data_IF_830533873306
#
_entry.id   IF_830533873306
#
_cell.length_a   1.000
_cell.length_b   1.000
_cell.length_c   1.000
_cell.angle_alpha   90.00
_cell.angle_beta   90.00
_cell.angle_gamma   90.00
#
_symmetry.space_group_name_H-M   'P 1'
#
loop_
_entity.id
_entity.type
_entity.pdbx_description
1 polymer ?
#
# COMPACT_ATOMS: atom_id res chain seq x y z
N UNK A 1 -10.27 14.35 -5.28
CA UNK A 1 -9.76 14.93 -4.31
C UNK A 1 -8.10 15.50 -4.01
N UNK A 2 -7.59 14.01 -4.51
CA UNK A 2 -6.25 14.37 -4.49
C UNK A 2 -5.67 14.44 -5.80
N UNK A 3 -4.71 15.19 -6.65
CA UNK A 3 -4.10 15.37 -8.07
C UNK A 3 -2.80 15.58 -7.76
N UNK A 4 -2.10 14.85 -9.02
CA UNK A 4 -1.12 15.02 -9.02
C UNK A 4 -0.40 14.59 -10.40
N UNK A 5 0.15 15.49 -10.57
CA UNK A 5 0.40 15.71 -12.61
C UNK A 5 1.69 15.98 -12.42
N UNK A 6 2.83 15.05 -13.02
CA UNK A 6 3.81 15.09 -13.86
C UNK A 6 4.70 15.37 -12.58
N UNK A 7 4.91 14.71 -11.15
CA UNK A 7 5.27 15.29 -10.14
C UNK A 7 7.00 15.16 -9.93
N UNK A 8 7.74 15.85 -10.19
CA UNK A 8 9.05 15.40 -10.19
C UNK A 8 10.17 15.86 -9.16
N UNK A 9 10.55 15.24 -8.31
CA UNK A 9 11.43 15.92 -7.28
C UNK A 9 12.70 15.24 -7.69
N UNK A 10 14.39 16.38 -7.28
CA UNK A 10 15.17 15.66 -7.19
C UNK A 10 16.22 16.39 -5.99
N UNK A 11 16.80 15.37 -6.04
CA UNK A 11 17.77 16.03 -4.25
C UNK A 11 19.65 15.85 -4.67
N UNK A 12 19.58 17.09 -5.10
CA UNK A 12 20.98 16.78 -6.05
C UNK A 12 20.78 16.01 -7.65
N UNK A 13 21.94 14.88 -7.37
CA UNK A 13 21.84 14.29 -8.28
C UNK A 13 20.75 13.02 -8.56
N UNK A 14 20.06 12.97 -7.14
CA UNK A 14 19.29 12.00 -6.64
C UNK A 14 17.60 11.98 -7.69
N UNK A 15 17.29 11.17 -8.51
CA UNK A 15 15.82 11.71 -8.93
C UNK A 15 14.95 10.56 -7.87
N UNK A 16 14.50 11.65 -6.41
CA UNK A 16 13.35 11.19 -5.95
C UNK A 16 12.29 10.39 -6.80
N UNK A 17 11.10 11.50 -7.02
CA UNK A 17 10.35 11.22 -8.21
C UNK A 17 10.52 11.66 -9.54
N UNK A 18 9.98 10.85 -10.73
CA UNK A 18 9.93 10.64 -11.98
C UNK A 18 8.91 11.31 -12.45
N UNK A 19 8.32 12.36 -13.13
CA UNK A 19 7.13 12.60 -13.68
C UNK A 19 5.76 11.39 -13.16
N UNK A 20 5.38 11.70 -11.38
CA UNK A 20 4.48 11.09 -11.29
C UNK A 20 3.35 11.54 -11.36
N UNK A 21 2.38 10.63 -11.57
CA UNK A 21 1.03 11.33 -11.74
C UNK A 21 -0.20 10.03 -11.74
N UNK A 22 -0.88 10.49 -10.58
CA UNK A 22 -2.55 9.71 -10.31
C UNK A 22 -3.10 10.72 -9.36
N UNK A 23 -4.24 10.32 -9.31
CA UNK A 23 -5.58 11.09 -8.67
C UNK A 23 -5.77 10.50 -7.34
N UNK A 24 -6.25 11.09 -6.55
CA UNK A 24 -7.68 10.49 -5.09
C UNK A 24 -8.58 10.89 -5.64
N UNK A 25 -10.09 9.92 -5.35
CA UNK A 25 -11.81 10.58 -5.80
C UNK A 25 -11.67 10.77 -4.28
N UNK A 26 -12.65 11.43 -3.76
CA UNK A 26 -13.55 11.62 -2.53
C UNK A 26 -13.56 10.54 -2.16
N UNK A 27 -13.64 10.33 -0.19
CA UNK A 27 -14.04 9.21 0.09
C UNK A 27 -13.21 7.89 -0.56
N UNK A 28 -12.41 7.59 -1.49
CA UNK A 28 -11.60 6.75 -1.69
C UNK A 28 -10.25 6.54 -0.57
N UNK A 29 -9.99 5.50 -0.03
CA UNK A 29 -8.46 4.64 0.74
C UNK A 29 -7.67 4.61 -0.44
N UNK A 30 -6.49 4.97 -0.69
CA UNK A 30 -5.76 4.70 -1.79
C UNK A 30 -4.36 4.58 -0.95
N UNK A 31 -3.80 3.49 -1.30
CA UNK A 31 -2.67 2.41 -0.84
C UNK A 31 -1.52 2.92 -2.09
N UNK A 32 -0.14 3.78 -1.09
CA UNK A 32 0.93 3.81 -1.72
C UNK A 32 2.20 3.33 -1.94
N UNK A 33 2.15 1.92 -2.60
CA UNK A 33 2.81 1.09 -2.18
C UNK A 33 4.09 0.96 -3.01
N UNK A 34 5.32 0.50 -2.52
CA UNK A 34 6.60 0.28 -3.13
C UNK A 34 7.51 0.02 -1.97
N UNK A 35 8.65 -0.35 -2.48
CA UNK A 35 9.86 -0.25 -1.93
C UNK A 35 10.61 0.50 -0.54
N UNK A 36 12.05 0.22 0.01
CA UNK A 36 12.23 1.72 0.86
C UNK A 36 13.27 2.57 -0.01
N UNK A 37 12.80 4.00 -0.26
CA UNK A 37 13.71 4.98 -1.50
C UNK A 37 12.74 4.46 -2.76
N UNK A 38 11.57 4.31 -2.46
CA UNK A 38 10.78 4.01 -4.20
C UNK A 38 10.53 5.69 -4.12
N UNK A 39 10.25 6.62 -3.35
CA UNK A 39 9.48 7.69 -3.54
C UNK A 39 8.55 8.04 -2.52
N UNK A 40 7.90 7.10 -1.95
CA UNK A 40 6.18 7.17 -0.97
C UNK A 40 6.41 7.98 -0.30
N UNK A 41 7.28 8.60 0.63
CA UNK A 41 7.57 9.53 1.68
C UNK A 41 7.45 10.80 1.20
N UNK A 42 8.53 10.87 0.31
CA UNK A 42 8.73 12.06 -0.63
C UNK A 42 7.45 12.27 -1.17
N UNK A 43 6.74 11.88 -2.09
CA UNK A 43 5.13 12.06 -2.16
C UNK A 43 4.28 12.96 -0.90
N UNK A 44 4.24 12.00 -0.28
CA UNK A 44 3.72 12.62 1.16
C UNK A 44 3.98 13.74 1.56
N UNK A 45 5.40 14.04 1.83
CA UNK A 45 5.86 15.06 2.12
C UNK A 45 5.74 16.39 1.35
N UNK A 46 5.41 16.23 -0.09
CA UNK A 46 4.90 17.50 -1.44
C UNK A 46 3.38 17.60 -0.73
N UNK A 47 2.56 16.62 -1.30
CA UNK A 47 0.96 16.49 -0.79
C UNK A 47 0.80 17.49 0.25
N UNK A 48 1.58 17.39 1.66
CA UNK A 48 1.54 17.52 2.90
C UNK A 48 2.49 19.08 2.76
N UNK A 49 2.50 20.00 1.73
CA UNK A 49 3.22 20.84 1.97
C UNK A 49 4.71 21.19 2.33
N UNK A 50 5.29 20.10 3.32
CA UNK A 50 6.72 19.85 3.74
C UNK A 50 7.47 20.04 3.03
N UNK A 51 7.69 19.76 1.61
CA UNK A 51 8.71 19.73 0.65
C UNK A 51 7.91 21.06 -1.02
N UNK A 52 8.66 21.40 -1.52
CA UNK A 52 8.49 21.46 -3.16
C UNK A 52 8.85 20.85 -3.94
N UNK A 53 7.98 20.34 -4.82
CA UNK A 53 8.74 20.09 -6.15
C UNK A 53 9.43 20.38 -6.79
N UNK A 54 10.50 19.70 -7.50
CA UNK A 54 11.47 20.43 -8.60
C UNK A 54 10.14 20.78 -9.90
N UNK A 55 9.35 19.76 -10.08
CA UNK A 55 8.52 20.18 -11.60
C UNK A 55 7.03 19.78 -11.27
N UNK A 56 6.55 19.55 -11.82
CA UNK A 56 4.86 19.13 -11.71
C UNK A 56 3.76 19.82 -11.11
N UNK A 57 3.16 19.45 -10.67
CA UNK A 57 1.85 19.98 -10.00
C UNK A 57 1.07 19.18 -8.79
N UNK A 58 0.65 19.29 -7.62
CA UNK A 58 0.24 18.61 -6.78
C UNK A 58 -1.52 19.62 -6.34
N UNK A 59 -2.36 19.08 -6.19
CA UNK A 59 -3.60 19.58 -5.83
C UNK A 59 -4.07 18.90 -4.50
N UNK A 60 -4.62 19.30 -3.46
CA UNK A 60 -5.76 18.59 -2.92
C UNK A 60 -6.54 19.43 -2.09
N UNK A 61 -7.50 18.65 -2.33
CA UNK A 61 -9.01 19.43 -1.94
C UNK A 61 -9.16 20.53 -2.70
N UNK A 62 -8.62 21.06 -4.22
CA UNK A 62 -8.81 22.20 -4.64
C UNK A 62 -7.87 22.83 -4.24
N UNK A 63 -6.98 22.89 -3.91
CA UNK A 63 -5.73 23.77 -3.24
C UNK A 63 -4.66 23.22 -3.72
N UNK A 64 -3.84 24.20 -4.69
CA UNK A 64 -2.69 23.95 -4.96
C UNK A 64 -1.36 24.11 -4.19
N UNK A 65 -0.58 22.51 -3.62
CA UNK A 65 0.49 22.44 -2.25
C UNK A 65 1.91 23.62 -2.57
N UNK A 66 1.71 24.49 -3.92
CA UNK A 66 2.87 25.30 -4.21
C UNK A 66 2.18 26.93 -3.62
N UNK A 67 0.96 27.12 -3.97
CA UNK A 67 0.62 28.27 -3.94
C UNK A 67 -0.32 28.35 -2.91
N UNK A 68 -1.02 27.64 -2.74
CA UNK A 68 -1.95 27.72 -1.38
C UNK A 68 -1.44 26.80 -0.42
N UNK A 69 -0.38 26.91 0.28
CA UNK A 69 0.00 25.82 1.44
C UNK A 69 -0.69 25.91 2.42
N UNK A 70 -1.31 27.23 2.94
CA UNK A 70 -1.95 27.31 4.22
C UNK A 70 -3.38 26.67 4.21
N UNK A 71 -3.77 26.93 3.19
CA UNK A 71 -5.04 26.13 2.57
C UNK A 71 -5.23 24.46 2.71
N UNK A 72 -4.09 24.20 2.18
CA UNK A 72 -3.84 22.42 1.89
C UNK A 72 -3.77 22.47 3.33
N UNK A 73 -2.85 22.80 4.32
CA UNK A 73 -2.35 22.53 5.87
C UNK A 73 -4.15 22.54 6.58
N UNK A 74 -5.05 23.22 6.17
CA UNK A 74 -6.16 23.53 7.25
C UNK A 74 -6.72 21.93 6.26
N UNK A 75 -7.02 21.72 5.48
CA UNK A 75 -7.63 20.78 5.04
C UNK A 75 -7.40 19.18 4.76
N UNK A 76 -6.02 18.96 5.30
CA UNK A 76 -5.44 17.71 5.77
C UNK A 76 -4.75 17.23 7.17
N UNK A 77 -5.10 16.35 7.61
CA UNK A 77 -4.58 15.26 8.70
C UNK A 77 -3.46 14.89 8.38
N UNK A 78 -2.38 14.83 8.59
CA UNK A 78 -0.82 14.30 8.49
C UNK A 78 -0.25 12.89 9.79
N UNK A 79 -0.06 11.72 9.43
CA UNK A 79 0.81 10.98 10.09
C UNK A 79 2.26 11.10 9.61
N UNK A 80 3.40 11.45 9.89
CA UNK A 80 4.36 11.02 9.49
C UNK A 80 4.68 9.97 10.00
N UNK A 81 5.64 8.84 9.33
CA UNK A 81 6.67 7.80 9.95
C UNK A 81 7.26 8.12 11.42
N UNK A 82 7.99 9.26 11.52
CA UNK A 82 8.93 9.68 12.52
C UNK A 82 7.75 10.47 12.94
N UNK A 83 7.16 10.09 14.27
CA UNK A 83 6.10 10.82 15.44
C UNK A 83 6.57 11.87 15.92
N UNK A 84 5.90 13.56 15.33
CA UNK A 84 6.41 14.46 15.77
C UNK A 84 5.60 14.60 17.36
N UNK A 85 5.96 13.98 18.20
CA UNK A 85 5.00 14.13 19.52
C UNK A 85 6.48 14.81 20.38
N UNK A 86 5.67 15.94 21.35
CA UNK A 86 6.15 16.21 22.43
C UNK A 86 6.02 15.11 23.75
N UNK A 87 7.76 14.28 23.83
CA UNK A 87 7.51 13.47 24.80
C UNK A 87 7.57 13.63 26.36
N UNK A 88 7.31 14.73 26.51
CA UNK A 88 7.13 15.41 28.20
C UNK A 88 6.02 15.99 28.47
N UNK A 89 4.87 16.12 27.61
CA UNK A 89 3.60 16.22 27.84
C UNK A 89 2.80 15.27 28.18
N UNK A 90 1.80 15.54 28.62
CA UNK A 90 0.55 14.98 29.11
C UNK A 90 -0.21 14.98 27.50
N UNK A 91 -0.65 13.77 27.12
CA UNK A 91 -1.70 13.34 26.06
C UNK A 91 -2.53 14.48 26.07
N UNK A 92 -3.34 14.80 27.23
CA UNK A 92 -4.39 15.80 27.09
C UNK A 92 -3.78 17.47 26.83
N UNK A 93 -2.92 17.28 27.40
CA UNK A 93 -2.06 18.69 27.40
C UNK A 93 -1.24 18.81 25.89
N UNK A 94 -0.88 18.01 24.98
CA UNK A 94 -0.10 17.76 23.97
C UNK A 94 -1.46 17.88 22.59
N UNK A 95 -2.50 17.10 22.74
CA UNK A 95 -4.01 17.77 22.10
C UNK A 95 -4.38 18.93 22.42
N UNK A 96 -4.42 19.60 23.48
CA UNK A 96 -5.02 20.87 23.54
C UNK A 96 -3.79 21.83 23.01
N UNK A 97 -3.00 21.47 22.97
CA UNK A 97 -1.97 22.59 22.55
C UNK A 97 -2.41 22.63 20.64
N UNK A 98 -2.08 21.27 20.55
CA UNK A 98 -1.95 20.82 18.92
C UNK A 98 -3.62 21.88 18.35
N UNK A 99 -4.64 21.17 18.80
CA UNK A 99 -5.52 21.86 18.65
C UNK A 99 -6.37 23.65 18.76
N UNK A 100 -5.20 24.39 19.62
CA UNK A 100 -5.21 25.60 19.46
C UNK A 100 -4.65 25.98 18.73
N UNK A 101 -3.33 25.38 17.99
CA UNK A 101 -2.19 25.41 17.31
C UNK A 101 -2.69 25.53 15.64
N UNK A 102 -4.34 24.97 15.68
CA UNK A 102 -4.82 24.58 14.26
C UNK A 102 -6.19 25.20 14.40
N UNK A 103 -5.93 26.19 15.34
CA UNK A 103 -7.18 27.23 15.74
C UNK A 103 -8.33 27.14 16.18
N UNK A 104 -8.74 26.04 16.67
CA UNK A 104 -9.89 25.46 17.68
C UNK A 104 -9.47 26.33 19.25
N UNK A 105 -10.66 26.64 19.45
CA UNK A 105 -10.96 26.86 21.00
C UNK A 105 -11.86 26.61 21.60
N UNK A 106 -12.70 26.83 22.99
CA UNK A 106 -13.74 26.66 23.45
C UNK A 106 -14.33 25.62 23.31
N UNK A 107 -15.45 25.73 23.19
CA UNK A 107 -16.67 24.79 23.38
C UNK A 107 -16.43 23.77 22.06
N UNK A 108 -15.58 24.23 20.77
CA UNK A 108 -15.25 23.48 19.89
C UNK A 108 -13.88 22.45 20.05
N UNK A 109 -12.90 22.98 20.64
CA UNK A 109 -11.86 22.57 20.91
C UNK A 109 -12.01 21.21 21.67
N UNK A 110 -12.77 21.38 23.28
CA UNK A 110 -13.45 20.49 24.30
C UNK A 110 -13.81 19.24 23.30
N UNK A 111 -15.38 19.52 22.51
CA UNK A 111 -15.78 18.54 21.69
C UNK A 111 -14.86 17.86 20.42
N UNK A 112 -14.20 18.85 19.87
CA UNK A 112 -12.86 18.05 19.22
C UNK A 112 -12.19 16.65 19.63
N UNK A 113 -11.51 16.95 20.77
CA UNK A 113 -10.73 16.37 21.90
C UNK A 113 -11.53 15.19 22.49
N UNK A 114 -12.57 15.07 22.95
CA UNK A 114 -13.60 14.29 23.12
C UNK A 114 -13.35 13.25 22.19
N UNK A 115 -14.03 13.86 20.88
CA UNK A 115 -14.24 12.76 19.88
C UNK A 115 -12.44 12.30 19.36
N UNK A 116 -11.93 12.62 19.04
CA UNK A 116 -10.31 11.84 18.79
C UNK A 116 -10.18 11.64 19.99
N UNK A 117 -10.47 11.90 21.45
CA UNK A 117 -9.84 10.32 22.28
C UNK A 117 -10.81 9.37 21.96
N UNK A 118 -12.27 9.35 22.08
CA UNK A 118 -12.50 8.50 21.73
C UNK A 118 -12.42 7.59 20.56
N UNK A 119 -12.23 8.23 19.43
CA UNK A 119 -11.87 7.73 18.10
C UNK A 119 -10.65 6.56 17.99
N UNK A 120 -9.87 7.27 18.42
CA UNK A 120 -8.27 6.85 19.06
C UNK A 120 -7.70 5.92 20.31
N UNK A 121 -8.90 5.71 20.77
CA UNK A 121 -9.08 4.72 22.11
C UNK A 121 -7.97 5.46 23.38
N UNK A 122 -7.92 6.75 23.32
CA UNK A 122 -6.94 7.32 24.24
C UNK A 122 -7.42 7.75 25.16
N UNK A 123 -8.45 7.20 25.82
CA UNK A 123 -9.34 7.31 27.69
C UNK A 123 -8.65 6.82 28.43
N UNK A 124 -7.32 5.42 28.24
CA UNK A 124 -6.58 5.55 29.55
C UNK A 124 -5.60 5.79 29.87
N UNK A 125 -5.10 6.58 28.63
CA UNK A 125 -4.05 6.72 28.69
C UNK A 125 -3.89 8.50 28.75
N UNK A 126 -4.85 8.97 29.06
CA UNK A 126 -5.29 10.52 28.24
C UNK A 126 -4.30 11.64 29.41
N UNK A 127 -4.01 10.99 30.69
CA UNK A 127 -3.35 11.85 31.49
C UNK A 127 -1.96 11.53 31.99
N UNK A 128 -1.34 10.28 31.06
CA UNK A 128 -0.47 10.05 30.99
C UNK A 128 0.70 10.68 29.98
N UNK A 129 2.20 10.85 30.50
CA UNK A 129 3.11 11.55 29.66
C UNK A 129 3.31 10.28 28.49
N UNK A 130 3.56 11.11 27.41
CA UNK A 130 3.65 10.38 26.28
C UNK A 130 4.77 9.72 26.28
N UNK A 131 6.37 9.79 26.64
CA UNK A 131 7.71 8.89 26.55
C UNK A 131 6.94 7.36 27.64
N UNK A 132 5.86 7.55 28.66
CA UNK A 132 5.71 6.53 28.98
C UNK A 132 4.37 5.52 28.53
N UNK A 133 4.55 6.19 27.22
CA UNK A 133 3.01 5.52 26.48
C UNK A 133 3.98 4.23 25.97
N UNK A 134 2.82 3.13 25.65
CA UNK A 134 4.03 1.79 24.73
C UNK A 134 3.56 2.63 23.19
N UNK A 135 4.28 1.59 22.09
CA UNK A 135 4.53 2.39 20.78
C UNK A 135 2.67 2.26 19.61
N UNK A 136 2.25 1.63 20.09
CA UNK A 136 0.69 1.58 19.72
C UNK A 136 0.34 2.97 20.38
N UNK A 137 0.27 3.14 21.61
CA UNK A 137 -0.86 4.17 22.15
C UNK A 137 -0.12 5.73 21.31
N UNK A 138 1.52 6.01 21.42
CA UNK A 138 2.44 7.30 20.77
C UNK A 138 1.92 6.78 19.57
N UNK A 139 1.61 6.09 18.29
CA UNK A 139 0.89 6.05 17.13
C UNK A 139 -0.73 6.30 17.07
N UNK A 140 -1.69 6.07 17.94
CA UNK A 140 -2.71 6.79 18.31
C UNK A 140 -2.61 7.97 18.89
N UNK A 141 -1.94 8.77 19.54
CA UNK A 141 -1.96 9.87 20.30
C UNK A 141 -1.14 10.77 18.49
N UNK A 142 -0.70 10.48 17.82
CA UNK A 142 0.03 10.93 16.79
C UNK A 142 -1.37 11.11 15.85
N UNK A 143 -1.68 10.03 15.67
CA UNK A 143 -3.16 9.72 14.95
C UNK A 143 -3.82 10.95 15.58
N UNK A 144 -4.37 10.59 16.04
CA UNK A 144 -5.25 11.76 17.15
C UNK A 144 -5.04 13.42 16.59
N UNK A 145 -3.94 13.66 17.04
CA UNK A 145 -2.81 14.67 16.60
C UNK A 145 -3.78 15.27 15.22
N UNK A 146 -3.49 14.45 14.33
CA UNK A 146 -3.79 14.31 12.42
C UNK A 146 -5.26 15.17 12.03
N UNK A 147 -6.22 14.32 13.11
CA UNK A 147 -7.91 14.31 12.86
C UNK A 147 -8.68 15.61 13.46
N UNK A 148 -7.25 16.21 14.74
CA UNK A 148 -8.19 17.10 15.85
C UNK A 148 -9.38 18.19 15.51
N UNK A 149 -8.03 18.77 13.84
CA UNK A 149 -8.96 19.90 13.16
C UNK A 149 -9.86 19.40 12.85
N UNK A 150 -10.52 17.82 12.33
CA UNK A 150 -11.58 17.55 11.49
C UNK A 150 -11.27 17.91 9.76
N UNK A 151 -9.82 17.30 9.03
CA UNK A 151 -9.39 17.00 8.01
C UNK A 151 -9.78 15.97 7.26
N UNK A 152 -10.81 16.83 5.96
CA UNK A 152 -11.40 16.50 4.89
C UNK A 152 -10.55 15.37 3.89
N UNK A 153 -8.63 15.24 4.27
CA UNK A 153 -7.92 14.24 3.43
C UNK A 153 -7.33 13.84 5.01
N UNK A 154 -6.81 12.52 5.30
CA UNK A 154 -6.27 12.04 6.11
C UNK A 154 -4.21 11.44 5.19
N UNK A 155 -3.67 11.76 5.54
CA UNK A 155 -1.93 11.32 4.40
C UNK A 155 -1.45 10.50 5.76
N UNK A 156 -1.02 9.22 5.60
CA UNK A 156 -0.64 8.17 6.50
C UNK A 156 0.54 7.66 5.67
N UNK A 157 1.67 8.01 6.67
CA UNK A 157 2.97 7.48 5.96
C UNK A 157 3.56 6.48 7.06
N UNK A 158 3.41 4.74 6.45
CA UNK A 158 4.02 4.15 7.62
C UNK A 158 3.02 3.51 8.64
N UNK A 159 1.52 4.02 8.49
CA UNK A 159 1.09 4.02 9.82
C UNK A 159 1.14 2.77 10.76
N UNK A 160 1.69 1.75 10.46
CA UNK A 160 1.42 0.39 11.04
C UNK A 160 3.01 -0.23 11.31
N UNK A 161 3.99 1.29 11.04
CA UNK A 161 5.39 0.29 11.10
C UNK A 161 5.88 0.00 12.65
N UNK A 162 6.27 -1.24 12.66
CA UNK A 162 7.46 -1.60 13.85
C UNK A 162 5.81 -1.98 15.49
N UNK A 163 4.83 -1.71 15.02
CA UNK A 163 3.46 -2.28 15.69
C UNK A 163 3.28 -3.82 15.98
N UNK A 164 2.86 -4.03 16.75
CA UNK A 164 2.50 -5.57 17.03
C UNK A 164 1.07 -6.31 15.85
N UNK A 165 0.45 -7.57 15.82
CA UNK A 165 -0.03 -7.48 14.57
C UNK A 165 -1.77 -7.21 15.41
N UNK A 166 -1.73 -7.43 16.53
CA UNK A 166 -2.53 -6.67 17.65
C UNK A 166 -3.28 -5.44 16.88
N UNK A 167 -1.95 -4.22 17.24
CA UNK A 167 -1.99 -2.87 17.28
C UNK A 167 -2.82 -2.93 15.71
N UNK A 168 -1.57 -3.58 14.24
CA UNK A 168 -1.82 -3.23 13.41
C UNK A 168 -3.67 -3.41 12.98
N UNK A 169 -4.36 -4.58 13.60
CA UNK A 169 -5.49 -4.68 13.32
C UNK A 169 -6.45 -3.54 13.81
N UNK A 170 -6.11 -3.00 14.99
CA UNK A 170 -6.68 -1.73 15.58
C UNK A 170 -6.48 -0.66 15.01
N UNK A 171 -5.03 -0.36 14.27
CA UNK A 171 -5.06 0.80 13.23
C UNK A 171 -6.03 1.04 12.13
N UNK A 172 -6.14 -0.53 11.69
CA UNK A 172 -6.92 -0.76 10.01
C UNK A 172 -8.28 -0.45 10.59
N UNK A 173 -8.90 -0.84 11.53
CA UNK A 173 -9.91 -0.48 11.92
C UNK A 173 -10.42 0.84 12.09
N UNK A 174 -9.45 1.52 12.61
CA UNK A 174 -9.52 2.98 12.71
C UNK A 174 -9.65 3.68 11.45
N UNK A 175 -8.57 3.35 10.88
CA UNK A 175 -8.40 3.86 8.84
C UNK A 175 -9.68 3.35 8.14
N UNK A 176 -10.38 2.15 8.29
CA UNK A 176 -11.94 1.89 7.82
C UNK A 176 -12.88 2.62 8.02
N UNK A 177 -13.19 2.91 9.78
CA UNK A 177 -13.80 4.30 10.25
C UNK A 177 -13.30 5.62 9.61
N UNK A 178 -12.42 6.44 9.63
CA UNK A 178 -12.07 7.57 8.76
C UNK A 178 -12.66 7.47 7.19
N UNK A 179 -12.29 6.09 6.40
CA UNK A 179 -13.10 5.70 5.47
C UNK A 179 -14.04 6.30 5.04
N UNK A 180 -15.25 6.35 6.36
CA UNK A 180 -16.44 6.27 5.80
C UNK A 180 -17.00 7.78 5.44
N UNK A 181 -16.41 8.73 5.87
CA UNK A 181 -16.32 10.32 5.99
C UNK A 181 -15.15 10.82 5.13
N UNK A 182 -14.13 10.57 5.61
CA UNK A 182 -12.69 11.00 4.69
C UNK A 182 -11.90 10.31 3.70
N UNK A 183 -11.12 11.44 2.61
CA UNK A 183 -10.08 10.87 1.46
C UNK A 183 -9.11 10.54 2.22
N UNK A 184 -8.50 9.03 2.45
CA UNK A 184 -7.32 8.56 3.33
C UNK A 184 -6.14 8.34 2.22
N UNK A 185 -4.91 8.83 2.19
CA UNK A 185 -4.33 7.81 1.42
C UNK A 185 -3.03 8.00 2.43
N UNK A 186 -2.63 6.30 2.63
CA UNK A 186 -1.46 5.53 3.22
C UNK A 186 -0.24 5.30 2.61
N UNK A 187 0.58 5.31 3.16
CA UNK A 187 1.70 4.67 2.25
C UNK A 187 2.35 3.51 3.31
N UNK A 188 2.48 2.03 2.42
CA UNK A 188 3.44 1.32 3.34
C UNK A 188 4.41 0.35 2.15
N UNK A 189 5.00 -0.51 2.75
CA UNK A 189 5.73 -1.35 2.09
C UNK A 189 5.49 -2.61 2.72
N UNK A 190 4.39 -2.70 2.61
CA UNK A 190 4.09 -4.42 3.33
C UNK A 190 2.54 -4.45 2.70
N UNK A 191 2.60 -5.84 1.55
CA UNK A 191 1.51 -6.22 0.83
C UNK A 191 0.39 -6.07 1.40
N UNK A 192 0.12 -6.84 2.61
CA UNK A 192 -0.70 -7.67 3.06
C UNK A 192 -1.63 -6.20 3.66
N UNK A 193 -0.90 -5.10 4.43
CA UNK A 193 -1.67 -4.39 4.74
C UNK A 193 -2.08 -3.24 3.77
N UNK A 194 -2.01 -3.10 2.63
CA UNK A 194 -2.48 -2.72 1.66
C UNK A 194 -3.92 -3.22 0.94
N UNK A 195 -3.66 -4.37 1.08
CA UNK A 195 -4.65 -5.40 0.23
C UNK A 195 -5.88 -5.83 1.36
N UNK A 196 -5.18 -5.59 2.88
CA UNK A 196 -6.53 -5.49 3.80
C UNK A 196 -7.22 -4.21 4.08
N UNK A 197 -6.83 -2.90 3.41
CA UNK A 197 -7.32 -1.58 4.00
C UNK A 197 -7.75 -1.02 2.69
N UNK A 198 -6.77 -0.91 1.31
CA UNK A 198 -7.02 0.25 0.46
C UNK A 198 -8.04 -0.36 -1.08
N UNK A 199 -8.68 0.22 -1.15
CA UNK A 199 -9.61 0.30 -2.24
C UNK A 199 -8.71 0.45 -3.72
N UNK A 200 -8.20 1.14 -3.40
CA UNK A 200 -7.24 1.18 -4.84
C UNK A 200 -5.63 0.98 -4.51
N UNK A 201 -4.57 0.93 -5.25
CA UNK A 201 -3.29 0.65 -5.02
C UNK A 201 -2.46 1.41 -6.30
N UNK A 202 -1.73 2.11 -6.07
CA UNK A 202 -0.83 3.21 -6.65
C UNK A 202 0.46 2.40 -6.36
N UNK A 203 1.20 1.93 -7.33
CA UNK A 203 2.26 0.69 -6.85
C UNK A 203 3.63 2.02 -7.40
N UNK A 204 4.58 2.46 -6.42
CA UNK A 204 5.52 3.31 -7.35
C UNK A 204 6.95 2.92 -6.96
N UNK A 205 7.34 2.64 -7.93
CA UNK A 205 9.08 2.10 -7.88
C UNK A 205 10.11 3.29 -8.62
N UNK A 206 11.37 3.22 -7.82
CA UNK A 206 12.16 4.14 -8.14
C UNK A 206 12.03 5.67 -8.92
N UNK A 207 11.00 6.37 -7.98
CA UNK A 207 10.27 6.84 -8.19
C UNK A 207 9.24 7.55 -9.56
N UNK A 208 8.55 6.10 -10.30
CA UNK A 208 7.84 6.13 -11.24
C UNK A 208 6.60 5.22 -10.13
N UNK A 209 5.11 5.32 -11.53
CA UNK A 209 4.08 4.71 -10.80
C UNK A 209 4.36 3.45 -12.00
N UNK A 210 4.63 2.30 -11.44
CA UNK A 210 4.38 1.16 -12.04
C UNK A 210 3.22 0.07 -12.03
N UNK A 211 1.80 0.64 -11.39
CA UNK A 211 0.84 0.27 -10.97
C UNK A 211 -0.29 1.02 -10.61
N UNK A 212 -1.33 1.19 -11.07
CA UNK A 212 -2.19 2.03 -10.51
C UNK A 212 -3.80 1.05 -10.62
N UNK A 213 -4.25 0.85 -9.68
CA UNK A 213 -5.89 -0.14 -9.72
C UNK A 213 -6.36 -0.53 -8.38
N UNK A 214 -7.23 -1.22 -8.86
CA UNK A 214 -7.70 -2.39 -7.62
C UNK A 214 -6.92 -3.36 -8.13
N UNK A 215 -6.86 -3.87 -6.97
CA UNK A 215 -5.83 -5.52 -6.68
C UNK A 215 -6.39 -6.44 -7.80
N UNK A 216 -7.43 -6.78 -8.38
CA UNK A 216 -7.86 -7.29 -9.07
C UNK A 216 -6.87 -6.75 -10.69
N UNK A 217 -7.63 -5.09 -11.03
CA UNK A 217 -6.82 -4.67 -12.50
C UNK A 217 -5.39 -4.93 -12.30
N UNK A 218 -4.44 -4.54 -11.44
CA UNK A 218 -3.07 -5.31 -11.06
C UNK A 218 -3.09 -6.47 -11.29
N UNK A 219 -3.68 -7.68 -10.93
CA UNK A 219 -3.37 -9.05 -10.99
C UNK A 219 -3.47 -9.11 -12.78
N UNK A 220 -4.53 -8.56 -13.41
CA UNK A 220 -5.03 -8.98 -14.48
C UNK A 220 -3.86 -8.36 -15.99
N UNK A 221 -3.12 -7.05 -14.74
CA UNK A 221 -1.90 -6.57 -16.01
C UNK A 221 -0.78 -7.09 -15.31
N UNK A 222 -0.35 -7.85 -14.77
CA UNK A 222 0.74 -8.16 -14.15
C UNK A 222 0.50 -10.36 -15.15
N UNK A 223 -0.72 -10.64 -15.31
CA UNK A 223 -0.97 -11.63 -15.62
C UNK A 223 0.03 -12.12 -17.19
N UNK A 224 0.84 -13.02 -17.04
CA UNK A 224 1.90 -13.52 -17.92
C UNK A 224 1.62 -14.56 -18.97
N UNK A 225 0.60 -15.70 -17.94
CA UNK A 225 0.43 -16.68 -17.82
C UNK A 225 -0.86 -17.42 -16.98
N UNK A 226 -1.48 -18.32 -17.27
CA UNK A 226 -2.24 -19.06 -16.40
C UNK A 226 -1.97 -20.17 -15.48
N UNK A 227 -2.18 -20.35 -14.40
CA UNK A 227 -1.81 -20.76 -13.18
C UNK A 227 -2.67 -21.70 -12.45
N UNK A 228 -2.47 -23.09 -11.98
CA UNK A 228 -3.31 -24.06 -11.61
C UNK A 228 -2.80 -24.49 -10.36
N UNK A 229 -3.32 -24.58 -9.35
CA UNK A 229 -3.56 -25.70 -8.20
C UNK A 229 -3.59 -27.00 -8.65
N UNK A 230 -2.86 -28.22 -8.98
CA UNK A 230 -3.32 -29.11 -9.15
C UNK A 230 -2.71 -30.31 -8.01
N UNK A 231 -3.75 -30.89 -7.63
CA UNK A 231 -3.09 -31.72 -6.51
C UNK A 231 -3.77 -33.54 -6.34
N UNK A 232 -3.40 -34.12 -6.66
CA UNK A 232 -3.47 -35.32 -6.69
C UNK A 232 -2.57 -36.36 -6.16
N UNK A 233 -3.37 -37.71 -5.95
CA UNK A 233 -2.84 -38.98 -5.07
C UNK A 233 -1.80 -39.34 -6.41
N UNK A 234 -0.72 -39.88 -5.65
CA UNK A 234 0.81 -40.29 -6.66
C UNK A 234 1.85 -39.92 -6.08
N UNK A 235 3.12 -40.17 -6.56
CA UNK A 235 4.56 -39.75 -6.58
C UNK A 235 4.51 -39.00 -7.07
N UNK A 236 5.50 -37.83 -6.09
CA UNK A 236 6.25 -36.77 -6.74
C UNK A 236 6.88 -36.69 -8.32
N UNK A 237 8.08 -37.69 -8.34
CA UNK A 237 8.43 -37.88 -9.14
C UNK A 237 7.96 -38.20 -10.62
N UNK A 238 6.80 -39.01 -10.68
CA UNK A 238 5.96 -39.60 -11.68
C UNK A 238 4.82 -38.44 -12.21
N UNK A 239 4.36 -37.87 -11.24
CA UNK A 239 3.56 -36.58 -11.42
C UNK A 239 4.01 -35.29 -12.45
N UNK A 240 5.12 -35.46 -11.79
CA UNK A 240 6.14 -33.83 -12.58
C UNK A 240 6.38 -34.23 -13.39
N UNK A 241 7.10 -35.44 -14.08
CA UNK A 241 6.94 -35.90 -15.28
C UNK A 241 6.13 -35.80 -16.08
N UNK A 242 5.03 -36.35 -15.48
CA UNK A 242 4.02 -36.09 -16.91
C UNK A 242 3.17 -34.70 -16.66
N UNK A 243 3.28 -34.01 -15.78
CA UNK A 243 2.89 -32.67 -16.03
C UNK A 243 3.50 -31.68 -16.87
N UNK A 244 5.24 -32.24 -17.08
CA UNK A 244 6.16 -31.41 -18.03
C UNK A 244 5.89 -31.77 -19.54
N UNK A 245 5.40 -32.62 -19.57
CA UNK A 245 4.77 -33.27 -20.87
C UNK A 245 3.59 -32.63 -21.52
N UNK A 246 2.51 -31.93 -20.61
CA UNK A 246 1.56 -31.26 -20.85
C UNK A 246 1.25 -30.11 -21.52
N UNK A 247 0.81 -30.10 -23.31
CA UNK A 247 0.84 -29.20 -24.17
C UNK A 247 0.81 -27.65 -23.56
N UNK A 248 1.41 -26.71 -23.53
CA UNK A 248 0.55 -25.53 -22.82
C UNK A 248 1.56 -25.41 -21.73
N UNK A 249 1.76 -26.01 -20.94
CA UNK A 249 2.74 -26.44 -19.70
C UNK A 249 3.63 -25.73 -19.87
N UNK A 250 4.13 -24.40 -18.86
CA UNK A 250 5.83 -23.50 -19.07
C UNK A 250 6.64 -23.92 -18.11
N UNK A 251 6.13 -24.46 -17.10
CA UNK A 251 6.77 -24.77 -15.74
C UNK A 251 5.72 -25.47 -14.35
N UNK A 252 6.68 -26.57 -13.88
CA UNK A 252 5.92 -26.82 -12.71
C UNK A 252 6.76 -26.76 -11.51
N UNK A 253 5.88 -26.84 -10.61
CA UNK A 253 6.92 -26.19 -9.20
C UNK A 253 5.63 -27.31 -7.97
N UNK A 254 6.40 -27.96 -7.72
CA UNK A 254 6.46 -28.80 -6.88
C UNK A 254 5.96 -27.72 -5.04
N UNK A 255 4.97 -28.07 -4.65
CA UNK A 255 4.48 -27.31 -3.09
C UNK A 255 4.05 -27.83 -2.41
N UNK A 256 3.26 -29.14 -1.85
CA UNK A 256 3.77 -30.52 -0.63
C UNK A 256 3.62 -31.15 -0.90
N UNK A 257 3.40 -32.35 -0.08
CA UNK A 257 3.09 -33.80 -0.01
C UNK A 257 2.39 -33.85 1.43
N UNK A 258 0.76 -34.38 1.54
CA UNK A 258 0.39 -34.89 2.86
C UNK A 258 -0.94 -35.75 2.00
N UNK A 259 -1.06 -36.92 3.11
CA UNK A 259 -1.82 -38.18 3.03
C UNK A 259 -1.28 -39.17 1.73
N UNK A 260 -0.41 -38.48 1.03
CA UNK A 260 -0.34 -39.58 -0.54
C UNK A 260 -0.62 -38.21 -1.62
N UNK A 261 -1.46 -37.26 -1.00
CA UNK A 261 -1.51 -36.85 -2.19
C UNK A 261 -0.29 -35.48 -2.65
N UNK A 262 0.13 -35.25 -3.97
CA UNK A 262 1.19 -34.21 -4.47
C UNK A 262 0.39 -32.99 -4.87
N UNK A 263 0.86 -31.72 -4.45
CA UNK A 263 0.18 -30.54 -4.90
C UNK A 263 1.59 -30.06 -5.97
N UNK A 264 0.88 -29.53 -6.98
CA UNK A 264 1.72 -28.35 -7.75
C UNK A 264 1.14 -27.20 -8.74
N UNK A 265 1.98 -26.48 -8.05
CA UNK A 265 1.56 -25.06 -9.45
C UNK A 265 1.82 -25.20 -10.62
N UNK A 266 1.45 -25.68 -11.30
CA UNK A 266 1.07 -25.58 -12.99
C UNK A 266 0.99 -24.20 -13.61
N UNK A 267 1.84 -23.43 -14.07
CA UNK A 267 2.46 -22.66 -15.11
C UNK A 267 2.01 -22.32 -16.70
N UNK A 268 0.99 -21.95 -16.70
CA UNK A 268 0.60 -22.49 -18.47
C UNK A 268 0.88 -21.17 -19.59
N UNK A 269 0.83 -21.10 -20.70
CA UNK A 269 0.93 -20.34 -21.87
C UNK A 269 -0.51 -19.51 -21.59
N UNK A 270 -0.34 -18.36 -21.59
CA UNK A 270 -1.51 -17.21 -21.62
C UNK A 270 -2.74 -17.54 -22.51
N UNK A 271 -3.72 -17.89 -22.41
CA UNK A 271 -5.17 -18.40 -22.96
C UNK A 271 -5.30 -19.59 -23.25
N UNK A 272 -4.14 -20.73 -22.93
CA UNK A 272 -4.57 -22.27 -23.23
C UNK A 272 -4.78 -22.98 -21.68
N UNK A 273 -6.01 -23.25 -22.26
CA UNK A 273 -6.63 -24.07 -21.02
C UNK A 273 -6.40 -24.90 -20.60
N UNK A 274 -5.33 -25.61 -19.88
CA UNK A 274 -4.35 -27.02 -19.86
C UNK A 274 -5.14 -26.99 -18.69
N UNK A 275 -6.69 -26.63 -17.75
CA UNK A 275 -6.74 -27.63 -17.31
C UNK A 275 -7.92 -28.91 -17.67
N UNK A 276 -8.09 -28.39 -19.28
CA UNK A 276 -8.72 -29.76 -19.43
C UNK A 276 -7.87 -31.08 -19.65
N UNK A 277 -6.73 -30.68 -19.85
CA UNK A 277 -5.43 -31.78 -20.01
C UNK A 277 -5.23 -32.52 -18.98
N UNK A 278 -5.03 -31.15 -17.88
CA UNK A 278 -5.00 -32.13 -16.48
C UNK A 278 -5.68 -33.08 -15.89
N UNK A 279 -7.32 -32.58 -16.61
CA UNK A 279 -8.24 -33.49 -15.79
C UNK A 279 -7.75 -34.66 -16.57
N UNK A 280 -7.82 -35.09 -18.11
CA UNK A 280 -7.75 -36.05 -19.11
C UNK A 280 -6.21 -37.06 -18.56
N UNK A 281 -5.48 -36.24 -18.29
CA UNK A 281 -4.06 -36.97 -18.13
C UNK A 281 -4.24 -37.66 -16.84
N UNK A 282 -5.23 -36.94 -15.58
CA UNK A 282 -5.44 -37.23 -14.48
C UNK A 282 -6.14 -38.39 -14.19
N UNK A 283 -7.28 -38.95 -15.93
CA UNK A 283 -7.90 -39.98 -16.08
C UNK A 283 -7.45 -41.18 -16.31
N UNK A 284 -6.46 -41.10 -17.85
CA UNK A 284 -5.48 -41.84 -18.10
C UNK A 284 -4.50 -42.60 -17.01
N UNK A 285 -3.68 -41.88 -16.27
CA UNK A 285 -3.05 -42.62 -14.99
C UNK A 285 -3.60 -42.95 -13.62
N UNK A 286 -5.37 -42.95 -13.85
CA UNK A 286 -6.20 -43.65 -12.38
C UNK A 286 -5.67 -42.63 -11.23
N UNK A 287 -5.19 -41.29 -11.70
CA UNK A 287 -4.82 -40.01 -10.07
C UNK A 287 -6.28 -39.87 -9.72
N UNK A 288 -6.45 -40.09 -8.76
CA UNK A 288 -7.72 -39.17 -7.67
C UNK A 288 -7.14 -37.76 -7.90
N UNK A 289 -8.26 -36.99 -8.35
CA UNK A 289 -7.95 -35.20 -7.89
C UNK A 289 -9.04 -34.87 -6.37
N UNK A 290 -7.75 -34.35 -6.08
CA UNK A 290 -8.39 -33.70 -4.59
C UNK A 290 -8.59 -32.49 -5.00
N UNK A 291 -7.71 -31.96 -5.32
CA UNK A 291 -7.99 -29.91 -6.16
C UNK A 291 -7.98 -30.05 -7.38
N UNK A 292 -8.10 -28.92 -8.20
CA UNK A 292 -8.03 -28.58 -9.30
C UNK A 292 -8.87 -27.09 -9.39
N UNK A 293 -8.00 -25.66 -9.57
CA UNK A 293 -8.58 -24.66 -9.36
C UNK A 293 -7.48 -23.56 -10.21
N UNK A 294 -8.05 -22.52 -10.36
CA UNK A 294 -7.29 -21.51 -11.07
C UNK A 294 -6.52 -20.77 -9.82
N UNK A 295 -5.38 -20.48 -9.75
CA UNK A 295 -4.49 -19.67 -8.89
C UNK A 295 -4.30 -18.68 -9.67
N UNK A 296 -4.82 -17.54 -8.92
CA UNK A 296 -4.60 -15.79 -8.67
C UNK A 296 -3.22 -15.64 -9.00
N UNK A 297 -2.03 -14.39 -9.46
CA UNK A 297 -1.29 -14.04 -9.00
C UNK A 297 -1.40 -13.63 -7.68
N UNK A 298 -0.63 -13.54 -6.34
CA UNK A 298 -0.33 -13.23 -5.49
C UNK A 298 0.17 -11.49 -5.30
N UNK A 299 -0.44 -10.52 -4.75
CA UNK A 299 -0.07 -9.49 -4.87
C UNK A 299 1.56 -8.87 -4.89
N UNK A 300 1.87 -9.87 -4.22
CA UNK A 300 3.84 -10.03 -4.39
C UNK A 300 4.09 -10.45 -5.86
N UNK A 301 3.75 -11.27 -6.25
CA UNK A 301 3.71 -11.95 -7.19
C UNK A 301 3.76 -10.62 -8.17
N UNK A 302 2.40 -10.11 -8.15
CA UNK A 302 1.70 -9.05 -8.90
C UNK A 302 3.15 -8.05 -9.25
N UNK A 303 3.46 -7.49 -8.29
CA UNK A 303 4.21 -6.08 -7.62
C UNK A 303 5.31 -6.71 -8.51
N UNK A 304 6.11 -8.22 -7.71
CA UNK A 304 7.52 -8.37 -9.04
C UNK A 304 7.19 -8.44 -10.25
N UNK A 305 6.42 -8.72 -10.93
CA UNK A 305 5.82 -8.69 -12.16
C UNK A 305 5.78 -7.33 -12.72
N UNK A 306 4.77 -6.37 -12.23
CA UNK A 306 5.32 -5.00 -12.74
C UNK A 306 6.52 -3.91 -11.89
N UNK A 307 6.94 -4.84 -11.58
CA UNK A 307 8.48 -3.75 -11.16
C UNK A 307 9.30 -4.63 -12.15
N UNK A 308 9.29 -5.59 -12.37
CA UNK A 308 10.55 -6.15 -13.11
C UNK A 308 10.40 -5.47 -15.01
N UNK A 309 8.77 -5.16 -15.37
CA UNK A 309 9.20 -5.36 -16.80
C UNK A 309 9.40 -3.89 -16.89
N UNK A 310 9.82 -2.95 -16.04
CA UNK A 310 10.36 -2.00 -16.10
C UNK A 310 11.73 -1.43 -16.23
N UNK A 311 12.75 -2.74 -16.00
CA UNK A 311 13.81 -2.61 -16.09
C UNK A 311 14.39 -2.77 -17.50
N UNK A 312 13.89 -3.45 -18.25
CA UNK A 312 14.68 -2.87 -19.74
C UNK A 312 14.58 -1.25 -20.13
N UNK A 313 13.02 -0.40 -20.04
CA UNK A 313 13.22 0.58 -20.48
C UNK A 313 14.01 1.60 -19.50
N UNK A 314 14.53 1.35 -18.39
CA UNK A 314 15.26 2.16 -17.72
C UNK A 314 16.45 2.35 -18.29
N UNK A 315 17.11 0.87 -18.21
CA UNK A 315 18.36 0.80 -18.81
C UNK A 315 18.70 1.37 -20.32
N UNK A 316 17.70 1.35 -21.32
CA UNK A 316 17.80 2.08 -22.22
C UNK A 316 17.36 3.73 -22.22
N UNK A 317 16.33 4.08 -21.36
CA UNK A 317 16.41 5.52 -21.00
C UNK A 317 18.05 5.91 -20.34
N UNK A 318 18.79 5.42 -19.40
CA UNK A 318 20.13 5.54 -19.08
C UNK A 318 20.93 5.51 -19.79
N UNK A 319 20.83 4.94 -20.92
CA UNK A 319 22.16 4.68 -22.07
C UNK A 319 21.98 5.92 -22.80
N UNK A 320 20.61 6.54 -23.13
CA UNK A 320 20.12 7.67 -24.28
C UNK A 320 20.48 8.66 -23.56
N UNK A 321 20.31 8.71 -21.71
CA UNK A 321 21.29 10.51 -21.75
C UNK A 321 22.91 10.23 -21.69
N UNK A 322 23.20 9.13 -21.09
CA UNK A 322 24.83 8.97 -21.39
C UNK A 322 25.64 9.45 -22.59
N UNK A 323 24.78 9.11 -23.54
CA UNK A 323 25.14 9.23 -25.27
C UNK A 323 24.91 10.54 -25.55
N UNK A 324 24.54 11.23 -24.52
CA UNK A 324 24.45 12.99 -25.03
C UNK A 324 24.56 13.90 -24.10
N UNK A 325 25.35 13.30 -23.45
CA UNK A 325 26.29 14.00 -22.52
C UNK A 325 27.38 13.88 -22.64
#
# INVERSE_FOLDING_TARGET
>A
MIQVNDLTMHYGPIVALDRVSFEVRKGEVVGLLGPNGAGKSTTMKILTTYLYPTAGKAVVAGHDVTQEPLKVRKVIGYLPEVLPLYMDMEVRSYLNFVGKARGLSGARLKHRMELVVETCGLKPVFRKIIRELSKGYRQRTALAQALIHDPEVVILDEPTSGLDPHQILEIRSLIDELAKDKTVILSTHILQEVEATAHRIVIINRGRIVGDGTIEQLRERAKDSERYLFTVLGEQTEVQKYLSGVSGVKKTQFLNSADGFVSFLVIAKLGVPVWRELIELAHSQHWEIKELCERPLTLEETFLTLTEKEKPELELATRRRVAHA
#
